data_IF_046264322792
#
_entry.id   IF_046264322792
#
_cell.length_a   1.000
_cell.length_b   1.000
_cell.length_c   1.000
_cell.angle_alpha   90.00
_cell.angle_beta   90.00
_cell.angle_gamma   90.00
#
_symmetry.space_group_name_H-M   'P 1'
#
loop_
_entity.id
_entity.type
_entity.pdbx_description
1 polymer ?
#
# COMPACT_ATOMS: atom_id res chain seq x y z
N UNK A 1 16.20 -72.97 -8.80
CA UNK A 1 16.91 -72.09 -8.18
C UNK A 1 16.68 -70.27 -8.32
N UNK A 2 15.66 -70.26 -6.92
CA UNK A 2 15.26 -68.82 -6.90
C UNK A 2 16.62 -67.82 -6.78
N UNK A 3 16.77 -66.92 -7.74
CA UNK A 3 17.38 -65.59 -7.00
C UNK A 3 16.69 -64.65 -6.30
N UNK A 4 16.46 -64.43 -5.09
CA UNK A 4 16.32 -62.98 -4.11
C UNK A 4 17.15 -61.74 -4.81
N UNK A 5 16.68 -61.03 -5.63
CA UNK A 5 17.45 -59.63 -5.49
C UNK A 5 16.72 -59.03 -4.31
N UNK A 6 17.08 -58.32 -3.10
CA UNK A 6 16.90 -57.33 -2.15
C UNK A 6 17.49 -55.96 -3.02
N UNK A 7 16.48 -55.49 -2.95
CA UNK A 7 15.71 -54.10 -3.07
C UNK A 7 16.27 -52.84 -1.81
N UNK A 8 17.43 -52.44 -1.87
CA UNK A 8 17.98 -51.95 -0.58
C UNK A 8 16.59 -50.68 -0.74
N UNK A 9 15.74 -50.16 0.45
CA UNK A 9 15.01 -49.16 0.17
C UNK A 9 15.96 -47.96 1.09
N UNK A 10 16.31 -46.87 0.51
CA UNK A 10 17.26 -45.81 1.57
C UNK A 10 15.87 -44.66 1.86
N UNK A 11 15.19 -44.84 3.18
CA UNK A 11 14.66 -44.20 3.80
C UNK A 11 15.15 -42.87 3.90
N UNK A 12 14.85 -41.80 3.17
CA UNK A 12 15.19 -40.56 3.53
C UNK A 12 14.13 -40.03 4.73
N UNK A 13 14.12 -40.37 5.67
CA UNK A 13 14.07 -39.79 6.42
C UNK A 13 14.20 -38.10 7.22
N UNK A 14 13.31 -37.22 6.47
CA UNK A 14 13.48 -35.37 6.62
C UNK A 14 13.37 -35.58 8.24
N UNK A 15 14.36 -35.28 9.06
CA UNK A 15 14.32 -34.44 10.11
C UNK A 15 13.18 -33.19 10.21
N UNK A 16 12.49 -32.97 10.19
CA UNK A 16 11.78 -31.33 10.39
C UNK A 16 12.51 -31.01 11.58
N UNK A 17 13.26 -30.05 11.36
CA UNK A 17 13.82 -29.38 12.35
C UNK A 17 12.58 -29.05 13.26
N UNK A 18 12.69 -29.13 14.21
CA UNK A 18 11.25 -27.95 15.08
C UNK A 18 11.22 -26.93 14.82
N UNK A 19 10.59 -26.32 14.10
CA UNK A 19 9.97 -24.64 14.28
C UNK A 19 10.18 -24.51 15.69
N UNK A 20 10.88 -23.61 15.75
CA UNK A 20 10.47 -23.36 17.82
C UNK A 20 9.77 -22.00 17.73
N UNK A 21 8.43 -22.44 17.26
CA UNK A 21 7.01 -21.33 17.99
C UNK A 21 7.65 -20.49 19.04
N UNK A 22 8.22 -19.30 18.67
CA UNK A 22 8.10 -18.15 19.68
C UNK A 22 6.74 -17.56 19.59
N UNK A 23 6.54 -17.84 21.36
CA UNK A 23 5.46 -16.87 21.17
C UNK A 23 5.10 -15.43 20.56
N UNK A 24 4.40 -15.24 20.21
CA UNK A 24 3.65 -14.21 19.40
C UNK A 24 3.47 -13.75 20.02
N UNK A 25 4.35 -12.07 20.44
CA UNK A 25 3.72 -10.75 21.26
C UNK A 25 2.43 -10.01 21.12
N UNK A 26 1.23 -10.41 21.32
CA UNK A 26 0.00 -9.95 21.37
C UNK A 26 -0.13 -8.51 22.00
N UNK A 27 0.74 -7.59 20.94
CA UNK A 27 0.05 -6.00 21.17
C UNK A 27 2.08 -5.24 20.50
N UNK A 28 1.18 -4.83 19.43
CA UNK A 28 2.03 -3.45 19.05
C UNK A 28 0.83 -1.95 19.15
N UNK A 29 -0.39 -2.24 20.07
CA UNK A 29 -1.12 -1.44 20.29
C UNK A 29 -1.08 -0.49 21.72
N UNK A 30 0.20 -1.13 22.49
CA UNK A 30 0.34 -0.06 23.71
C UNK A 30 1.90 0.38 23.57
N UNK A 31 2.33 1.24 24.42
CA UNK A 31 3.54 2.34 23.84
C UNK A 31 4.67 1.61 23.88
N UNK A 32 4.28 0.70 25.19
CA UNK A 32 5.88 -0.66 25.37
C UNK A 32 5.92 -1.12 24.14
N UNK A 33 4.76 -1.35 23.04
CA UNK A 33 5.11 -2.45 21.78
C UNK A 33 5.68 -1.93 20.65
N UNK A 34 5.21 -0.38 20.57
CA UNK A 34 5.51 -0.07 19.62
C UNK A 34 7.11 0.68 19.92
N UNK A 35 7.45 0.54 21.12
CA UNK A 35 8.77 1.21 21.41
C UNK A 35 10.07 0.11 21.27
N UNK A 36 9.57 -1.00 21.60
CA UNK A 36 10.08 -2.79 21.13
C UNK A 36 10.29 -2.57 19.48
N UNK A 37 9.00 -2.26 18.87
CA UNK A 37 9.30 -2.40 16.94
C UNK A 37 10.29 -1.13 17.05
N UNK A 38 10.12 -0.34 16.97
CA UNK A 38 10.91 0.78 17.27
C UNK A 38 12.33 0.65 17.44
N UNK A 39 12.83 -0.38 18.82
CA UNK A 39 13.52 -0.47 18.92
C UNK A 39 14.74 -1.27 18.22
N UNK A 40 14.15 -2.43 17.81
CA UNK A 40 14.38 -3.59 16.96
C UNK A 40 14.62 -3.19 15.57
N UNK A 41 14.49 -2.05 15.02
CA UNK A 41 14.89 -1.60 13.74
C UNK A 41 16.56 -1.63 13.34
N UNK A 42 17.12 -2.24 12.75
CA UNK A 42 18.68 -2.31 12.43
C UNK A 42 18.98 -1.53 11.32
N UNK A 43 20.05 -1.03 12.05
CA UNK A 43 20.88 0.08 10.75
C UNK A 43 22.05 -0.85 9.73
N UNK A 44 22.37 -1.63 10.61
CA UNK A 44 23.82 -2.64 9.97
C UNK A 44 22.86 -3.64 8.69
N UNK A 45 21.67 -3.79 9.39
CA UNK A 45 21.09 -4.85 8.50
C UNK A 45 20.66 -4.03 7.07
N UNK A 46 19.69 -2.50 7.63
CA UNK A 46 19.04 -1.66 6.56
C UNK A 46 20.37 -2.05 5.34
N UNK A 47 21.76 -1.90 5.98
CA UNK A 47 22.90 -1.29 5.20
C UNK A 47 22.99 -2.65 4.09
N UNK A 48 22.90 -3.92 4.92
CA UNK A 48 23.26 -5.07 4.32
C UNK A 48 21.89 -5.08 2.76
N UNK A 49 20.98 -5.07 2.98
CA UNK A 49 19.88 -4.94 1.85
C UNK A 49 20.08 -4.30 0.92
N UNK A 50 20.23 -3.11 1.08
CA UNK A 50 20.97 -2.11 0.05
C UNK A 50 21.98 -2.13 -0.71
N UNK A 51 22.68 -3.01 0.55
CA UNK A 51 24.36 -3.26 -0.48
C UNK A 51 23.98 -4.29 -1.80
N UNK A 52 23.35 -5.21 -0.68
CA UNK A 52 23.08 -6.50 -1.89
C UNK A 52 22.09 -6.18 -3.00
N UNK A 53 21.25 -5.44 -3.16
CA UNK A 53 20.43 -4.80 -4.11
C UNK A 53 21.10 -4.28 -5.08
N UNK A 54 22.05 -3.15 -4.50
CA UNK A 54 22.96 -2.22 -5.51
C UNK A 54 24.09 -3.08 -6.38
N UNK A 55 24.76 -4.24 -5.34
CA UNK A 55 25.45 -4.91 -6.01
C UNK A 55 25.49 -5.76 -6.97
N UNK A 56 24.39 -6.24 -7.58
CA UNK A 56 23.43 -6.53 -8.67
C UNK A 56 23.69 -5.89 -9.65
N UNK A 57 23.74 -4.16 -9.77
CA UNK A 57 24.05 -3.53 -10.38
C UNK A 57 22.91 -3.24 -10.79
N UNK A 58 22.99 -2.31 -12.35
CA UNK A 58 21.51 -1.43 -12.77
C UNK A 58 20.13 -2.60 -13.17
N UNK A 59 19.01 -2.61 -12.93
CA UNK A 59 18.15 -3.62 -12.69
C UNK A 59 16.64 -3.32 -13.07
N UNK A 60 16.94 -3.09 -14.36
CA UNK A 60 15.63 -2.49 -14.96
C UNK A 60 14.50 -3.47 -15.57
N UNK A 61 12.64 -3.11 -15.15
CA UNK A 61 12.08 -4.06 -15.41
C UNK A 61 12.38 -5.28 -16.69
N UNK A 62 12.30 -6.16 -16.61
CA UNK A 62 12.35 -7.55 -17.14
C UNK A 62 13.91 -7.89 -17.51
N UNK A 63 14.81 -6.97 -16.99
CA UNK A 63 16.28 -8.23 -17.06
C UNK A 63 16.28 -8.75 -15.93
N UNK A 64 17.65 -9.75 -16.20
CA UNK A 64 18.04 -10.37 -15.06
C UNK A 64 18.33 -10.40 -13.91
N UNK A 65 18.99 -9.20 -13.96
CA UNK A 65 19.40 -8.14 -12.66
C UNK A 65 18.13 -8.33 -11.89
N UNK A 66 17.05 -6.97 -12.70
CA UNK A 66 15.89 -7.47 -12.07
C UNK A 66 14.95 -9.08 -10.82
N UNK A 67 15.28 -9.67 -11.96
CA UNK A 67 14.94 -10.82 -11.54
C UNK A 67 15.80 -11.67 -10.11
N UNK A 68 16.83 -11.41 -10.19
CA UNK A 68 18.05 -11.75 -9.37
C UNK A 68 17.81 -10.60 -7.69
N UNK A 69 17.17 -9.62 -7.95
CA UNK A 69 17.20 -8.57 -7.14
C UNK A 69 15.42 -9.45 -6.32
N UNK A 70 14.42 -9.41 -6.97
CA UNK A 70 12.98 -10.08 -6.59
C UNK A 70 13.40 -11.02 -6.24
N UNK A 71 14.18 -11.96 -6.46
CA UNK A 71 14.71 -13.65 -5.54
C UNK A 71 15.40 -13.08 -4.37
N UNK A 72 16.36 -12.25 -4.46
CA UNK A 72 16.91 -12.12 -3.00
C UNK A 72 15.53 -11.32 -2.08
N UNK A 73 15.10 -10.84 -2.52
CA UNK A 73 13.49 -10.22 -1.25
C UNK A 73 12.90 -11.54 -1.15
N UNK A 74 12.45 -12.28 -1.94
CA UNK A 74 11.65 -13.20 -1.39
C UNK A 74 12.76 -14.17 -0.40
N UNK A 75 13.57 -14.49 -1.62
CA UNK A 75 13.97 -15.04 0.14
C UNK A 75 14.50 -14.40 1.41
N UNK A 76 14.91 -13.61 1.34
CA UNK A 76 14.83 -12.61 2.63
C UNK A 76 13.32 -12.86 3.08
N UNK A 77 12.08 -12.63 2.77
CA UNK A 77 10.65 -12.70 3.49
C UNK A 77 10.81 -13.88 3.77
N UNK A 78 10.72 -15.06 2.99
CA UNK A 78 11.08 -16.18 3.28
C UNK A 78 11.79 -16.75 4.85
N UNK A 79 12.90 -16.39 4.65
CA UNK A 79 13.39 -16.55 6.14
C UNK A 79 13.06 -15.58 7.08
N UNK A 80 11.84 -15.13 7.25
CA UNK A 80 11.38 -14.34 8.15
C UNK A 80 9.92 -15.41 8.74
N UNK A 81 9.98 -16.78 7.79
CA UNK A 81 8.67 -17.49 8.23
C UNK A 81 7.53 -16.76 7.46
N UNK A 82 7.40 -15.99 6.71
CA UNK A 82 6.26 -15.21 5.94
C UNK A 82 6.16 -15.89 4.90
N UNK A 83 4.32 -15.80 4.46
CA UNK A 83 3.67 -16.58 3.28
C UNK A 83 4.24 -15.44 2.24
N UNK A 84 5.08 -16.15 1.28
CA UNK A 84 5.69 -15.08 0.11
C UNK A 84 5.01 -15.97 -1.17
N UNK A 85 4.73 -14.74 -1.92
CA UNK A 85 4.38 -15.54 -3.46
C UNK A 85 5.11 -14.10 -4.42
N UNK A 86 5.11 -14.57 -5.83
CA UNK A 86 5.05 -13.76 -6.72
C UNK A 86 3.56 -13.25 -7.26
N UNK A 87 3.46 -12.15 -7.89
CA UNK A 87 2.13 -11.56 -8.60
C UNK A 87 2.87 -10.82 -9.91
N UNK A 88 2.38 -12.22 -10.64
CA UNK A 88 3.00 -12.13 -12.13
C UNK A 88 2.31 -11.26 -12.57
N UNK A 89 2.27 -10.10 -13.38
CA UNK A 89 1.96 -8.98 -13.96
C UNK A 89 2.40 -9.12 -15.83
N UNK A 90 1.12 -8.52 -16.78
CA UNK A 90 1.65 -8.20 -17.96
C UNK A 90 0.58 -7.29 -18.51
N UNK A 91 1.14 -5.82 -18.93
CA UNK A 91 0.83 -4.74 -19.09
C UNK A 91 1.40 -3.79 -20.35
N UNK A 92 0.76 -3.18 -20.88
CA UNK A 92 1.98 -2.30 -21.69
C UNK A 92 2.77 -2.82 -22.83
N UNK A 93 3.04 -4.04 -23.30
CA UNK A 93 3.80 -4.87 -23.54
C UNK A 93 5.25 -5.43 -22.94
N UNK A 94 4.99 -5.40 -21.48
CA UNK A 94 5.91 -5.45 -20.77
C UNK A 94 5.66 -6.46 -19.49
N UNK A 95 6.43 -7.38 -18.68
CA UNK A 95 5.73 -8.38 -18.18
C UNK A 95 6.85 -8.39 -17.39
N UNK A 96 6.64 -8.74 -16.15
CA UNK A 96 7.69 -8.82 -14.44
C UNK A 96 6.87 -9.41 -13.43
N UNK A 97 7.00 -9.51 -12.16
CA UNK A 97 6.53 -9.93 -11.26
C UNK A 97 7.06 -9.11 -9.84
N UNK A 98 5.52 -8.87 -8.56
CA UNK A 98 6.10 -8.05 -7.61
C UNK A 98 6.03 -9.07 -6.91
N UNK A 99 6.91 -8.93 -5.33
CA UNK A 99 7.13 -9.81 -4.51
C UNK A 99 6.30 -9.65 -3.10
N UNK A 100 5.14 -10.24 -3.02
CA UNK A 100 4.69 -9.90 -2.10
C UNK A 100 5.06 -11.06 -0.47
N UNK A 101 5.13 -10.79 0.48
CA UNK A 101 4.72 -11.42 1.41
C UNK A 101 3.50 -10.85 2.54
N UNK A 102 3.03 -12.02 3.38
CA UNK A 102 1.67 -12.37 3.85
C UNK A 102 1.97 -12.27 4.98
N UNK A 103 1.62 -11.21 6.19
CA UNK A 103 2.01 -11.87 7.72
C UNK A 103 0.15 -11.38 8.13
N UNK A 104 -0.79 -12.71 8.38
CA UNK A 104 -2.07 -12.95 8.74
C UNK A 104 -2.09 -12.01 9.77
N UNK A 105 -3.33 -11.42 10.05
CA UNK A 105 -4.15 -10.94 10.91
C UNK A 105 -4.93 -11.29 11.23
N UNK A 106 -5.79 -10.83 12.72
CA UNK A 106 -7.14 -11.80 12.79
C UNK A 106 -8.51 -11.27 11.45
N UNK A 107 -8.08 -10.25 11.21
CA UNK A 107 -9.15 -10.01 9.83
C UNK A 107 -8.40 -10.12 8.22
N UNK A 108 -9.33 -9.88 7.53
CA UNK A 108 -8.87 -9.71 6.30
C UNK A 108 -8.49 -8.60 5.73
N UNK A 109 -8.61 -7.70 6.53
CA UNK A 109 -8.49 -5.92 6.10
C UNK A 109 -7.04 -6.04 5.96
N UNK A 110 -6.56 -5.01 5.41
CA UNK A 110 -4.87 -5.46 4.84
C UNK A 110 -4.38 -3.52 5.28
N UNK A 111 -3.46 -4.02 5.50
CA UNK A 111 -2.44 -2.84 5.75
C UNK A 111 -1.43 -3.04 4.89
N UNK A 112 -0.80 -2.43 4.00
CA UNK A 112 0.65 -2.69 3.13
C UNK A 112 1.87 -1.54 3.61
N UNK A 113 2.98 -1.91 3.61
CA UNK A 113 4.15 -1.48 3.31
C UNK A 113 4.66 -2.06 2.27
N UNK A 114 5.04 -0.71 1.40
CA UNK A 114 5.69 -0.91 -0.18
C UNK A 114 6.52 -0.05 -0.46
N UNK A 115 7.03 -0.65 -1.49
CA UNK A 115 8.60 0.01 -2.26
C UNK A 115 8.42 -0.13 -3.89
N UNK A 116 9.32 0.18 -4.34
CA UNK A 116 9.78 -0.47 -5.67
C UNK A 116 11.15 -0.81 -5.98
N UNK A 117 11.35 -2.18 -7.05
CA UNK A 117 12.12 -2.73 -6.74
C UNK A 117 13.34 -2.78 -8.34
N UNK A 118 12.54 -2.28 -9.11
CA UNK A 118 13.12 -1.85 -10.42
C UNK A 118 14.21 -0.93 -10.70
N UNK A 119 15.11 -0.16 -11.08
CA UNK A 119 15.72 0.83 -11.11
C UNK A 119 16.16 1.11 -12.65
N UNK A 120 16.20 2.46 -13.47
CA UNK A 120 16.46 2.93 -14.87
C UNK A 120 17.63 2.05 -15.44
N UNK A 121 18.19 1.75 -16.55
CA UNK A 121 19.37 1.31 -16.85
C UNK A 121 20.79 1.51 -16.68
N UNK A 122 20.76 2.31 -16.14
CA UNK A 122 22.14 2.90 -15.74
C UNK A 122 21.99 3.00 -14.61
N UNK A 123 20.92 3.00 -13.45
CA UNK A 123 21.15 3.53 -11.95
C UNK A 123 21.39 1.95 -11.33
N UNK A 124 22.27 2.17 -10.18
CA UNK A 124 22.74 1.02 -9.49
C UNK A 124 21.31 1.03 -8.35
N UNK A 125 20.54 2.08 -8.47
CA UNK A 125 19.52 2.44 -7.75
C UNK A 125 19.57 2.50 -5.61
N UNK A 126 20.55 3.45 -5.25
CA UNK A 126 20.25 2.50 -4.13
C UNK A 126 19.16 3.37 -3.39
N UNK A 127 19.56 4.77 -3.58
CA UNK A 127 18.30 5.60 -2.91
C UNK A 127 17.15 5.53 -3.89
N UNK A 128 16.87 4.91 -4.80
CA UNK A 128 15.59 4.68 -5.96
C UNK A 128 15.50 3.72 -6.60
N UNK A 129 15.37 2.50 -6.04
CA UNK A 129 14.48 2.02 -4.33
C UNK A 129 15.24 1.15 -3.81
N UNK A 130 16.44 1.31 -3.77
CA UNK A 130 16.63 0.37 -2.96
C UNK A 130 16.63 0.65 -1.11
N UNK A 131 16.97 1.94 -1.11
CA UNK A 131 16.84 2.94 0.49
C UNK A 131 14.90 2.33 0.96
N UNK A 132 13.68 2.16 -0.02
CA UNK A 132 12.46 2.09 0.27
C UNK A 132 12.86 0.37 0.54
N UNK A 133 13.25 -0.79 -0.76
CA UNK A 133 13.25 -2.02 -0.36
C UNK A 133 13.70 -2.52 0.85
N UNK A 134 15.18 -1.79 1.30
CA UNK A 134 16.24 -1.98 2.47
C UNK A 134 14.59 -1.75 4.13
N UNK A 135 13.92 -0.69 3.82
CA UNK A 135 13.09 -0.23 4.67
C UNK A 135 11.69 -1.27 4.68
N UNK A 136 11.17 -1.82 3.44
CA UNK A 136 10.47 -3.11 3.60
C UNK A 136 10.73 -4.21 4.46
N UNK A 137 12.04 -4.83 3.71
CA UNK A 137 12.68 -6.08 4.25
C UNK A 137 12.64 -5.80 6.04
N UNK A 138 13.61 -4.70 6.20
CA UNK A 138 13.61 -4.52 7.69
C UNK A 138 11.92 -4.48 8.86
N UNK A 139 11.24 -3.96 7.77
CA UNK A 139 10.15 -3.71 8.20
C UNK A 139 9.16 -5.25 8.48
N UNK A 140 9.19 -5.95 7.57
CA UNK A 140 9.01 -7.44 7.48
C UNK A 140 9.76 -7.88 8.26
N UNK A 141 11.33 -8.08 8.79
CA UNK A 141 11.89 -8.61 9.70
C UNK A 141 11.36 -8.14 11.37
N UNK A 142 10.84 -6.98 11.73
CA UNK A 142 10.72 -6.76 12.67
C UNK A 142 9.02 -7.56 12.74
N UNK A 143 8.07 -6.92 12.26
CA UNK A 143 6.72 -7.14 12.45
C UNK A 143 6.30 -8.67 12.40
N UNK A 144 7.32 -9.47 11.50
CA UNK A 144 6.94 -11.02 11.86
C UNK A 144 7.27 -11.86 13.03
N UNK A 145 7.64 -10.73 14.10
CA UNK A 145 7.68 -11.41 15.60
C UNK A 145 5.99 -11.04 16.32
N UNK A 146 5.39 -10.59 15.68
CA UNK A 146 3.98 -9.82 16.34
C UNK A 146 3.20 -10.42 15.29
N UNK A 147 1.93 -10.47 16.24
CA UNK A 147 0.29 -10.65 15.80
C UNK A 147 -0.39 -8.76 15.69
N UNK A 148 -1.44 -9.30 14.61
CA UNK A 148 -2.31 -7.79 14.68
C UNK A 148 -3.49 -7.82 14.64
N UNK A 149 -4.30 -7.32 14.59
CA UNK A 149 -6.02 -7.14 14.42
C UNK A 149 -5.85 -7.37 12.74
N UNK A 150 -5.38 -6.81 11.74
CA UNK A 150 -5.27 -6.44 10.38
C UNK A 150 -4.21 -7.28 9.85
N UNK A 151 -3.99 -7.78 8.19
CA UNK A 151 -3.52 -8.51 7.98
C UNK A 151 -2.38 -7.78 7.72
N UNK A 152 -1.22 -7.66 7.29
CA UNK A 152 -0.10 -6.92 7.08
C UNK A 152 0.89 -7.49 5.91
N UNK A 153 0.78 -6.90 4.57
CA UNK A 153 1.55 -7.31 3.61
C UNK A 153 2.73 -6.14 3.05
N UNK A 154 3.56 -6.64 3.13
CA UNK A 154 4.90 -6.27 2.58
C UNK A 154 5.20 -6.91 1.22
N UNK A 155 5.38 -5.33 0.78
CA UNK A 155 5.34 -5.76 -1.00
C UNK A 155 5.99 -4.63 -1.44
N UNK A 156 7.14 -5.17 -2.75
CA UNK A 156 8.13 -4.75 -3.30
C UNK A 156 7.74 -4.95 -4.91
N UNK A 157 7.37 -3.56 -5.54
CA UNK A 157 6.83 -3.49 -6.73
C UNK A 157 7.57 -3.48 -8.03
N UNK A 158 7.60 -4.24 -9.11
CA UNK A 158 8.47 -3.72 -10.18
C UNK A 158 7.42 -2.85 -11.31
N UNK A 159 8.41 -2.68 -12.15
CA UNK A 159 7.43 -1.70 -13.56
C UNK A 159 7.17 -0.40 -12.90
N UNK A 160 7.46 0.06 -11.78
CA UNK A 160 7.36 1.70 -11.39
C UNK A 160 8.06 2.73 -12.16
N UNK A 161 9.42 2.17 -12.43
CA UNK A 161 10.44 3.51 -13.23
C UNK A 161 9.07 3.46 -14.99
N UNK A 162 8.58 2.64 -14.92
CA UNK A 162 8.01 2.76 -16.49
C UNK A 162 6.88 2.98 -16.62
N UNK A 163 6.37 3.72 -15.24
CA UNK A 163 4.46 4.38 -15.24
C UNK A 163 3.85 3.37 -14.15
N UNK A 164 4.23 2.72 -13.01
CA UNK A 164 4.06 2.21 -12.23
C UNK A 164 3.11 0.74 -12.43
N UNK A 165 3.31 -0.19 -13.77
CA UNK A 165 2.58 -1.30 -13.99
C UNK A 165 2.33 -2.19 -12.69
N UNK A 166 3.78 -2.23 -12.22
CA UNK A 166 3.36 -3.40 -11.27
C UNK A 166 2.46 -3.13 -10.04
N UNK A 167 2.44 -2.05 -9.49
CA UNK A 167 1.45 -1.66 -8.29
C UNK A 167 0.01 -1.40 -9.21
N UNK A 168 0.20 -1.05 -10.23
CA UNK A 168 -0.71 -0.50 -11.28
C UNK A 168 -1.80 -1.67 -11.49
N UNK A 169 -1.14 -3.20 -11.69
CA UNK A 169 -1.56 -4.40 -12.34
C UNK A 169 -2.31 -4.79 -10.58
N UNK A 170 -1.55 -4.99 -9.25
CA UNK A 170 -1.78 -5.06 -8.42
C UNK A 170 -3.36 -4.39 -7.41
N UNK A 171 -3.01 -3.04 -7.65
CA UNK A 171 -4.37 -2.07 -6.90
C UNK A 171 -5.60 -2.83 -8.26
N UNK A 172 -5.76 -2.63 -9.30
CA UNK A 172 -6.27 -3.08 -10.08
C UNK A 172 -7.01 -4.47 -9.96
N UNK A 173 -7.07 -5.36 -9.79
CA UNK A 173 -6.64 -7.06 -9.19
C UNK A 173 -7.26 -6.83 -7.69
N UNK A 174 -7.00 -6.25 -6.74
CA UNK A 174 -7.22 -6.56 -5.04
C UNK A 174 -8.72 -5.62 -5.46
N UNK A 175 -8.98 -4.62 -6.40
CA UNK A 175 -9.61 -3.87 -6.40
C UNK A 175 -10.89 -4.79 -6.88
N UNK A 176 -10.60 -5.50 -7.87
CA UNK A 176 -11.79 -6.41 -8.66
C UNK A 176 -11.75 -7.77 -7.90
N UNK A 177 -10.70 -8.10 -6.61
CA UNK A 177 -11.38 -9.25 -5.69
C UNK A 177 -12.24 -8.34 -4.54
N UNK A 178 -12.35 -7.38 -4.64
CA UNK A 178 -13.16 -6.52 -3.07
C UNK A 178 -12.52 -6.99 -2.54
N UNK A 179 -11.32 -6.37 -2.26
CA UNK A 179 -10.46 -6.74 -0.88
C UNK A 179 -10.45 -5.56 -0.45
N UNK A 180 -10.09 -5.51 0.77
CA UNK A 180 -10.29 -4.09 1.98
C UNK A 180 -8.89 -4.01 2.30
N UNK A 181 -8.15 -2.61 1.20
CA UNK A 181 -7.33 -1.97 1.60
C UNK A 181 -7.04 -1.13 2.28
N UNK A 182 -6.85 -0.83 3.66
CA UNK A 182 -6.74 0.29 4.56
C UNK A 182 -6.04 1.51 4.33
N UNK A 183 -4.58 1.03 4.19
CA UNK A 183 -3.59 1.77 4.09
C UNK A 183 -2.49 0.97 3.41
N UNK A 184 -2.01 2.32 2.11
CA UNK A 184 -0.68 1.92 1.81
C UNK A 184 -0.06 3.11 1.95
N UNK A 185 1.21 2.14 3.02
CA UNK A 185 2.58 3.47 3.28
C UNK A 185 3.81 2.76 2.02
N UNK A 186 3.79 3.51 1.20
CA UNK A 186 4.93 3.75 -0.15
C UNK A 186 6.14 4.48 0.44
N UNK A 187 6.92 3.77 0.31
CA UNK A 187 8.42 4.37 0.67
C UNK A 187 9.13 4.62 -0.62
N UNK A 188 9.71 5.33 -1.62
CA UNK A 188 10.27 5.67 -2.26
C UNK A 188 11.45 6.77 -1.90
N UNK A 189 12.58 6.63 -2.55
CA UNK A 189 14.20 7.49 -2.31
C UNK A 189 13.79 8.31 -0.48
N UNK A 190 13.98 7.63 0.05
CA UNK A 190 13.95 7.86 1.65
C UNK A 190 15.80 7.93 2.35
N UNK A 191 16.23 7.81 1.95
CA UNK A 191 17.62 7.58 2.04
C UNK A 191 18.48 8.72 2.01
N UNK A 192 18.25 9.44 0.91
CA UNK A 192 19.11 10.69 1.15
C UNK A 192 18.94 11.64 1.88
N UNK A 193 20.15 12.62 2.70
CA UNK A 193 20.11 13.51 3.39
C UNK A 193 21.42 13.89 3.28
N UNK A 194 21.84 14.96 3.17
CA UNK A 194 22.55 15.85 3.26
C UNK A 194 23.09 17.15 4.60
N UNK A 195 22.14 17.35 4.95
CA UNK A 195 21.78 18.64 5.90
C UNK A 195 21.46 18.27 7.06
N UNK A 196 21.53 19.40 7.94
CA UNK A 196 20.77 18.23 9.59
C UNK A 196 19.08 18.80 9.44
N UNK A 197 18.72 19.34 8.40
CA UNK A 197 17.38 19.71 8.41
C UNK A 197 16.58 18.04 7.68
N UNK A 198 17.18 17.72 6.58
CA UNK A 198 17.11 16.81 5.68
C UNK A 198 17.27 15.54 6.68
N UNK A 199 18.33 15.40 7.34
CA UNK A 199 18.86 14.54 8.41
C UNK A 199 17.81 13.95 9.47
N UNK A 200 16.59 15.35 9.84
CA UNK A 200 15.71 14.99 10.65
C UNK A 200 14.00 15.33 10.02
N UNK A 201 13.84 15.46 8.86
CA UNK A 201 12.81 15.78 8.56
C UNK A 201 12.23 14.65 7.47
N UNK A 202 10.81 14.19 7.26
CA UNK A 202 10.80 12.97 6.03
C UNK A 202 9.29 13.63 5.47
N UNK A 203 8.79 13.93 4.08
CA UNK A 203 7.77 14.49 3.83
C UNK A 203 6.55 13.35 3.56
N UNK A 204 5.45 13.72 4.03
CA UNK A 204 4.27 12.36 3.53
C UNK A 204 3.71 13.28 2.75
N UNK A 205 3.09 12.93 1.65
CA UNK A 205 2.55 13.28 0.65
C UNK A 205 1.25 12.19 0.86
N UNK A 206 0.36 13.07 0.73
CA UNK A 206 -1.20 12.36 1.15
C UNK A 206 -2.08 13.19 0.11
N UNK A 207 -3.32 12.48 -0.19
CA UNK A 207 -4.76 12.88 -0.39
C UNK A 207 -5.28 13.33 0.73
N UNK A 208 -6.42 14.24 0.76
CA UNK A 208 -6.96 14.49 1.63
C UNK A 208 -7.76 13.32 2.55
N UNK A 209 -8.48 12.31 1.61
CA UNK A 209 -8.91 10.44 2.43
C UNK A 209 -7.82 10.48 2.82
N UNK A 210 -6.24 10.42 2.56
CA UNK A 210 -5.43 9.19 3.10
C UNK A 210 -4.50 9.95 4.33
N UNK A 211 -4.96 11.53 5.17
CA UNK A 211 -4.56 12.93 5.76
C UNK A 211 -4.46 11.65 6.81
N UNK A 212 -5.23 10.90 7.53
CA UNK A 212 -5.24 9.93 8.56
C UNK A 212 -3.96 9.30 9.17
N UNK A 213 -3.78 8.68 7.79
CA UNK A 213 -2.36 7.98 7.56
C UNK A 213 -1.04 8.85 8.47
N UNK A 214 -1.04 10.06 7.88
CA UNK A 214 -0.15 10.74 8.33
C UNK A 214 -0.34 11.90 9.60
N UNK A 215 -1.66 11.45 10.12
CA UNK A 215 -1.81 11.49 11.08
C UNK A 215 -1.37 10.01 12.64
N UNK A 216 -1.78 9.07 11.78
CA UNK A 216 -1.11 8.14 12.90
C UNK A 216 0.60 7.48 12.68
N UNK A 217 1.13 8.62 11.78
CA UNK A 217 2.49 9.02 11.71
C UNK A 217 3.16 9.78 12.61
N UNK A 218 1.98 11.04 12.65
CA UNK A 218 2.36 12.16 14.00
C UNK A 218 2.11 11.20 15.16
N UNK A 219 0.93 10.61 15.38
CA UNK A 219 0.98 10.34 16.56
C UNK A 219 1.89 9.29 17.48
N UNK A 220 2.52 8.43 16.52
CA UNK A 220 4.05 7.25 16.67
C UNK A 220 4.90 8.46 16.94
N UNK A 221 5.34 9.62 15.95
CA UNK A 221 6.11 10.69 16.47
C UNK A 221 5.84 11.53 18.02
N UNK A 222 4.38 11.72 18.04
CA UNK A 222 4.47 12.25 19.54
C UNK A 222 4.39 11.54 21.08
N UNK A 223 4.90 10.26 20.84
CA UNK A 223 4.59 9.18 21.60
C UNK A 223 6.33 8.91 21.97
N UNK A 224 7.04 8.79 20.43
CA UNK A 224 8.25 8.30 20.21
C UNK A 224 9.24 8.91 19.53
N UNK A 225 8.75 10.29 19.47
CA UNK A 225 10.06 10.94 18.65
C UNK A 225 11.72 11.29 19.69
N UNK A 226 11.61 11.14 20.46
CA UNK A 226 12.87 11.01 21.20
C UNK A 226 13.78 9.47 20.83
N UNK A 227 13.03 8.87 20.43
CA UNK A 227 13.63 7.38 19.84
C UNK A 227 13.57 6.94 18.30
N UNK A 228 12.91 7.91 17.98
CA UNK A 228 12.67 8.04 16.30
C UNK A 228 14.05 9.19 16.00
N UNK A 229 13.49 10.38 16.38
CA UNK A 229 14.38 11.56 15.81
C UNK A 229 14.22 12.20 14.11
N UNK A 230 12.80 11.94 14.12
CA UNK A 230 12.06 12.79 12.93
C UNK A 230 11.24 13.40 13.39
N UNK A 231 11.16 14.33 12.39
CA UNK A 231 9.79 15.32 12.08
C UNK A 231 9.20 15.05 10.85
N UNK A 232 8.04 15.44 10.33
CA UNK A 232 6.50 15.46 9.56
C UNK A 232 6.70 16.80 8.72
N UNK A 233 6.97 16.29 7.64
CA UNK A 233 6.43 17.52 6.97
C UNK A 233 5.21 17.40 6.04
N UNK A 234 4.14 17.50 5.98
CA UNK A 234 2.91 17.12 5.09
C UNK A 234 3.18 17.92 3.86
N UNK A 235 2.63 17.35 3.35
CA UNK A 235 2.97 17.59 1.82
C UNK A 235 1.26 17.17 0.92
N UNK A 236 1.03 17.63 -0.29
CA UNK A 236 -0.49 17.40 -1.03
C UNK A 236 0.17 16.28 -1.45
N UNK A 237 -0.36 15.38 -2.12
CA UNK A 237 -0.20 13.97 -3.14
C UNK A 237 -0.17 14.47 -4.28
N UNK A 238 0.87 13.98 -4.68
CA UNK A 238 1.36 14.16 -6.52
C UNK A 238 1.37 12.60 -6.84
N UNK A 239 1.54 12.46 -7.94
CA UNK A 239 1.62 10.75 -8.64
C UNK A 239 2.81 10.57 -8.88
N UNK A 240 3.65 10.71 -8.00
CA UNK A 240 5.00 10.64 -7.98
C UNK A 240 5.78 9.06 -7.71
N UNK A 241 5.31 7.78 -6.97
CA UNK A 241 5.64 6.75 -6.57
C UNK A 241 4.02 5.41 -7.01
N UNK A 242 3.97 4.25 -6.44
CA UNK A 242 3.15 3.00 -6.37
C UNK A 242 2.03 3.30 -5.79
N UNK A 243 1.75 4.17 -4.81
CA UNK A 243 0.81 4.81 -3.90
C UNK A 243 -0.01 5.13 -4.72
N UNK A 244 0.25 5.90 -5.42
CA UNK A 244 -0.80 6.64 -6.54
C UNK A 244 -2.15 5.58 -7.06
N UNK A 245 -1.09 4.20 -7.34
CA UNK A 245 -1.89 3.34 -7.83
C UNK A 245 -2.98 2.99 -7.04
N UNK A 246 -2.91 2.77 -5.90
CA UNK A 246 -4.17 2.64 -5.05
C UNK A 246 -5.00 4.22 -4.47
N UNK A 247 -4.39 4.74 -4.50
CA UNK A 247 -5.46 6.12 -4.45
C UNK A 247 -6.24 5.87 -5.99
N UNK A 248 -5.73 6.04 -6.91
CA UNK A 248 -6.26 6.05 -8.52
C UNK A 248 -7.39 5.10 -7.89
N UNK A 249 -7.70 3.62 -7.58
CA UNK A 249 -8.62 2.80 -7.46
C UNK A 249 -9.56 3.17 -5.78
N UNK A 250 -9.43 4.35 -5.31
CA UNK A 250 -10.20 4.80 -4.26
C UNK A 250 -9.51 4.05 -2.73
N UNK A 251 -8.50 3.31 -2.72
CA UNK A 251 -7.62 3.06 -1.46
C UNK A 251 -6.72 4.20 -1.45
N UNK A 252 -6.74 3.99 0.13
CA UNK A 252 -5.75 5.17 0.37
C UNK A 252 -4.35 4.86 0.77
N UNK A 253 -3.62 5.81 0.86
CA UNK A 253 -2.05 5.54 0.03
C UNK A 253 -1.47 6.85 1.08
N UNK A 254 -0.13 6.55 1.59
CA UNK A 254 0.52 7.66 1.85
C UNK A 254 2.30 7.09 0.91
N UNK A 255 2.40 8.66 0.79
CA UNK A 255 3.82 8.54 -0.17
C UNK A 255 4.73 9.12 0.91
N UNK A 256 5.83 8.10 2.02
CA UNK A 256 7.01 8.81 2.10
C UNK A 256 7.87 8.90 1.46
N UNK A 257 8.52 10.58 1.41
CA UNK A 257 9.41 10.78 0.44
C UNK A 257 10.77 11.65 1.10
N UNK A 258 11.87 11.15 0.97
CA UNK A 258 13.09 11.92 1.99
C UNK A 258 12.71 13.67 1.56
N UNK A 259 13.08 14.65 2.65
CA UNK A 259 12.72 16.17 2.34
C UNK A 259 14.21 16.53 1.34
N UNK A 260 15.15 16.68 1.42
CA UNK A 260 16.43 16.33 0.50
C UNK A 260 16.11 15.51 -0.84
N UNK A 261 15.77 15.98 -1.86
CA UNK A 261 15.61 15.20 -2.94
C UNK A 261 17.41 14.81 -4.05
N UNK A 262 17.71 13.38 -4.01
CA UNK A 262 18.58 13.01 -4.34
C UNK A 262 18.79 13.58 -5.64
N UNK A 263 19.72 14.23 -5.99
CA UNK A 263 20.70 14.93 -7.21
C UNK A 263 21.73 13.46 -8.11
N UNK A 264 21.31 12.47 -7.88
CA UNK A 264 21.57 11.51 -8.54
C UNK A 264 20.62 10.74 -8.99
N UNK A 265 19.56 10.64 -8.82
CA UNK A 265 18.19 10.15 -9.35
C UNK A 265 18.43 10.04 -10.34
N UNK A 266 18.13 8.58 -11.02
CA UNK A 266 17.93 8.01 -12.44
C UNK A 266 18.94 8.39 -13.19
N UNK A 267 20.66 7.68 -12.35
CA UNK A 267 22.07 8.49 -12.78
C UNK A 267 22.80 7.23 -12.22
N UNK A 268 24.05 6.86 -12.88
CA UNK A 268 25.08 5.84 -12.86
C UNK A 268 25.53 6.46 -10.97
N UNK A 269 25.30 7.79 -10.61
CA UNK A 269 25.56 7.95 -8.99
C UNK A 269 24.82 7.90 -7.99
N UNK A 270 23.56 7.48 -8.57
CA UNK A 270 22.68 6.79 -7.45
C UNK A 270 23.21 5.80 -6.52
N UNK A 271 24.22 5.70 -5.65
CA UNK A 271 24.87 5.03 -4.83
C UNK A 271 25.27 5.01 -3.52
N UNK A 272 25.42 3.65 -3.00
CA UNK A 272 24.93 3.48 -1.34
C UNK A 272 26.01 4.38 -0.66
N UNK A 273 27.08 4.97 -1.55
CA UNK A 273 27.61 6.52 -0.88
C UNK A 273 27.17 7.46 -0.52
N UNK A 274 25.71 7.80 -1.22
CA UNK A 274 25.06 8.80 -1.08
C UNK A 274 23.19 8.47 -0.06
N UNK A 275 23.42 7.43 0.63
CA UNK A 275 22.50 6.91 1.03
C UNK A 275 22.72 7.33 2.72
N UNK A 276 21.59 8.02 3.27
CA UNK A 276 22.60 7.83 4.40
C UNK A 276 21.35 7.52 5.36
N UNK A 277 21.98 5.96 5.72
CA UNK A 277 21.98 5.30 6.64
C UNK A 277 21.33 5.89 8.48
N UNK A 278 22.07 6.74 8.76
CA UNK A 278 21.70 7.02 10.18
C UNK A 278 19.99 8.03 9.54
N UNK A 279 19.94 8.30 8.58
CA UNK A 279 18.25 9.43 8.13
C UNK A 279 17.70 8.02 7.74
N UNK A 280 18.24 7.18 6.87
CA UNK A 280 16.71 5.67 6.46
C UNK A 280 16.51 5.01 8.13
N UNK A 281 17.33 4.78 8.90
CA UNK A 281 16.91 4.09 9.97
C UNK A 281 15.63 4.84 10.90
N UNK A 282 16.08 6.16 10.98
CA UNK A 282 14.91 7.23 11.16
C UNK A 282 13.27 6.55 10.63
N UNK A 283 13.73 6.39 9.17
CA UNK A 283 12.62 6.74 8.43
C UNK A 283 11.86 5.44 8.50
N UNK A 284 12.54 4.01 8.16
CA UNK A 284 12.45 3.01 8.85
C UNK A 284 11.19 2.60 9.63
N UNK A 285 11.90 3.15 10.77
CA UNK A 285 11.46 3.72 12.42
C UNK A 285 9.86 3.95 12.37
N UNK A 286 9.61 5.13 11.57
CA UNK A 286 8.31 5.56 11.45
C UNK A 286 7.78 4.98 11.07
N UNK A 287 8.09 4.66 9.56
CA UNK A 287 7.21 3.55 8.77
C UNK A 287 6.53 2.31 9.40
N UNK A 288 7.92 1.69 9.88
CA UNK A 288 7.41 0.36 10.52
C UNK A 288 6.33 0.46 12.16
N UNK A 289 6.58 1.19 12.47
CA UNK A 289 6.20 1.92 13.51
C UNK A 289 4.48 2.27 13.16
N UNK A 290 3.90 3.21 12.26
CA UNK A 290 3.11 3.57 11.85
C UNK A 290 2.41 2.30 11.01
N UNK A 291 2.66 1.47 10.36
CA UNK A 291 2.17 0.57 9.89
C UNK A 291 1.77 -0.37 11.04
N UNK A 292 2.68 -0.66 12.07
CA UNK A 292 2.64 -1.47 13.83
C UNK A 292 0.95 -0.88 14.01
N UNK A 293 0.45 0.38 14.37
CA UNK A 293 -0.37 1.27 14.83
C UNK A 293 -1.50 1.14 14.16
N UNK A 294 -1.02 1.44 12.76
CA UNK A 294 -2.78 0.96 11.85
C UNK A 294 -3.16 -0.47 11.73
N UNK A 295 -2.08 -1.02 11.98
CA UNK A 295 -2.42 -2.58 11.79
C UNK A 295 -3.50 -3.21 12.92
N UNK A 296 -3.10 -2.63 13.99
CA UNK A 296 -3.88 -2.83 15.66
C UNK A 296 -4.31 -1.82 15.96
N UNK A 297 -4.91 -0.66 14.83
CA UNK A 297 -6.09 -0.36 15.00
C UNK A 297 -7.45 -0.78 14.95
N UNK A 298 -8.49 -0.62 16.06
CA UNK A 298 -9.91 -1.39 15.52
C UNK A 298 -10.40 0.03 14.45
N UNK A 299 -11.04 -0.70 13.54
CA UNK A 299 -12.00 -0.39 12.56
C UNK A 299 -13.45 -0.85 12.59
N UNK A 300 -14.24 0.31 12.97
CA UNK A 300 -15.61 0.26 13.29
C UNK A 300 -16.60 0.35 12.17
N UNK A 301 -15.97 0.55 10.93
CA UNK A 301 -17.02 0.92 9.78
C UNK A 301 -15.74 0.95 8.70
N UNK A 302 -16.44 0.56 7.43
CA UNK A 302 -15.88 0.44 6.37
C UNK A 302 -16.38 0.36 5.06
N UNK A 303 -16.26 1.65 4.14
CA UNK A 303 -17.12 2.30 3.28
C UNK A 303 -16.97 1.90 1.87
N UNK A 304 -17.87 2.04 1.23
CA UNK A 304 -17.13 1.08 -0.66
C UNK A 304 -18.01 1.95 -0.83
N UNK A 305 -18.23 2.53 -2.17
CA UNK A 305 -18.82 2.90 -2.86
C UNK A 305 -19.01 1.80 -4.49
N UNK A 306 -19.93 0.79 -4.46
CA UNK A 306 -20.16 -0.41 -5.21
C UNK A 306 -20.63 0.55 -6.67
N UNK A 307 -21.75 1.04 -6.91
CA UNK A 307 -22.19 1.85 -8.26
C UNK A 307 -21.94 3.40 -8.10
N UNK A 308 -21.47 3.80 -9.27
CA UNK A 308 -20.51 3.52 -10.31
C UNK A 308 -19.19 2.95 -9.76
N UNK A 309 -19.09 1.97 -10.50
CA UNK A 309 -17.59 1.13 -9.85
C UNK A 309 -16.42 2.05 -10.60
N UNK A 310 -15.44 2.12 -9.52
CA UNK A 310 -14.37 2.86 -10.78
C UNK A 310 -13.65 2.10 -11.65
N UNK A 311 -13.41 3.11 -12.46
CA UNK A 311 -12.69 2.02 -14.24
C UNK A 311 -13.69 1.47 -14.77
N UNK A 312 -15.41 2.37 -14.70
CA UNK A 312 -16.25 1.55 -15.85
C UNK A 312 -17.11 2.51 -16.26
N UNK A 313 -17.75 2.19 -17.54
CA UNK A 313 -18.53 3.05 -18.51
C UNK A 313 -19.87 2.12 -17.83
N UNK A 314 -20.73 3.11 -17.34
CA UNK A 314 -22.21 3.05 -17.32
C UNK A 314 -23.37 3.85 -18.25
N UNK A 315 -24.22 3.05 -18.36
CA UNK A 315 -25.27 4.20 -18.79
C UNK A 315 -26.62 4.17 -18.08
N UNK A 316 -27.15 4.94 -17.18
CA UNK A 316 -27.77 4.75 -16.05
C UNK A 316 -27.69 3.97 -14.89
N UNK A 317 -28.50 2.91 -14.88
CA UNK A 317 -27.79 1.95 -14.16
C UNK A 317 -27.13 0.81 -14.40
N UNK A 318 -26.99 0.68 -15.73
CA UNK A 318 -26.33 -0.67 -16.48
C UNK A 318 -25.17 -0.43 -16.50
N UNK A 319 -23.97 -0.93 -16.19
CA UNK A 319 -22.69 -1.35 -16.20
C UNK A 319 -22.16 -1.92 -17.40
N UNK A 320 -22.07 -0.86 -18.74
CA UNK A 320 -21.40 -1.31 -19.88
C UNK A 320 -20.31 -2.55 -20.12
N UNK A 321 -19.32 -2.09 -19.82
CA UNK A 321 -18.16 -2.45 -19.74
C UNK A 321 -17.06 -1.85 -18.69
N UNK A 322 -15.92 -2.33 -17.98
CA UNK A 322 -14.75 -2.30 -17.23
C UNK A 322 -14.16 -1.89 -18.17
N UNK A 323 -13.52 -0.83 -17.80
CA UNK A 323 -12.09 -0.09 -18.18
C UNK A 323 -11.14 -0.69 -17.28
N UNK A 324 -10.10 -0.92 -17.80
CA UNK A 324 -9.06 -1.31 -17.50
C UNK A 324 -7.93 -0.11 -16.81
N UNK A 325 -8.21 0.86 -16.61
CA UNK A 325 -7.97 2.18 -16.03
C UNK A 325 -8.75 3.14 -14.89
N UNK A 326 -8.41 4.29 -14.65
CA UNK A 326 -9.01 4.50 -13.25
C UNK A 326 -10.24 5.64 -13.93
N UNK A 327 -10.66 6.33 -15.07
CA UNK A 327 -11.26 6.94 -15.22
C UNK A 327 -13.07 5.65 -15.09
N UNK A 328 -14.07 6.43 -14.28
CA UNK A 328 -15.30 6.18 -14.44
C UNK A 328 -16.05 6.71 -15.00
N UNK A 329 -17.17 6.27 -16.48
CA UNK A 329 -17.75 7.13 -16.89
C UNK A 329 -19.12 7.15 -16.83
N UNK A 330 -20.28 7.68 -16.43
CA UNK A 330 -21.34 7.94 -15.99
C UNK A 330 -22.22 8.42 -17.88
N UNK A 331 -23.09 7.69 -17.98
CA UNK A 331 -24.19 8.45 -19.30
C UNK A 331 -25.14 7.97 -18.96
N UNK A 332 -26.37 9.56 -18.67
CA UNK A 332 -27.60 9.54 -17.91
C UNK A 332 -27.97 9.79 -16.21
N UNK A 333 -28.61 9.10 -15.58
CA UNK A 333 -28.38 9.04 -14.64
C UNK A 333 -28.08 8.69 -13.84
N UNK A 334 -27.05 8.78 -12.88
CA UNK A 334 -26.45 8.47 -11.49
C UNK A 334 -26.92 7.79 -10.29
N UNK A 335 -26.71 6.59 -10.55
CA UNK A 335 -27.11 5.77 -9.27
C UNK A 335 -26.16 5.42 -8.55
N UNK A 336 -26.19 5.75 -7.44
CA UNK A 336 -25.32 5.63 -6.10
C UNK A 336 -25.37 4.67 -5.40
N UNK A 337 -24.69 3.52 -5.18
CA UNK A 337 -24.59 2.49 -4.12
C UNK A 337 -23.96 2.34 -3.40
N UNK A 338 -23.63 1.48 -2.31
CA UNK A 338 -22.68 1.46 -1.10
C UNK A 338 -23.06 0.84 -0.53
N UNK A 339 -21.70 0.05 0.02
CA UNK A 339 -21.37 -0.90 0.60
C UNK A 339 -20.74 -1.02 1.93
N UNK A 340 -21.62 -1.15 3.19
CA UNK A 340 -20.93 -0.70 4.37
C UNK A 340 -20.80 -1.76 5.18
N UNK A 341 -18.97 -1.78 6.04
CA UNK A 341 -18.90 -3.27 6.58
C UNK A 341 -18.63 -2.42 8.10
N UNK A 342 -18.97 -3.06 9.09
CA UNK A 342 -18.78 -2.71 10.26
C UNK A 342 -19.27 -3.36 11.78
N UNK A 343 -18.65 -3.34 12.55
CA UNK A 343 -19.56 -3.72 13.96
C UNK A 343 -20.35 -2.49 15.04
N UNK A 344 -20.17 -1.21 14.17
CA UNK A 344 -21.33 -0.12 14.48
C UNK A 344 -22.29 -0.07 13.77
N UNK A 345 -23.42 0.43 14.51
CA UNK A 345 -24.74 0.50 13.91
C UNK A 345 -24.13 1.94 13.06
N UNK A 346 -24.79 1.32 11.89
CA UNK A 346 -25.18 2.98 11.33
C UNK A 346 -26.21 3.62 11.54
N UNK A 347 -25.91 4.80 11.71
CA UNK A 347 -26.57 5.39 12.53
C UNK A 347 -27.61 6.36 10.84
N UNK A 348 -26.46 6.79 9.76
CA UNK A 348 -27.09 7.51 8.75
C UNK A 348 -25.39 7.54 7.62
N UNK A 349 -26.18 7.56 6.03
CA UNK A 349 -25.92 7.64 5.11
C UNK A 349 -25.57 8.61 4.00
N UNK A 350 -24.75 9.76 4.10
CA UNK A 350 -24.77 10.98 3.57
C UNK A 350 -24.61 10.69 1.93
N UNK A 351 -25.26 11.54 0.86
CA UNK A 351 -25.04 10.85 -0.68
C UNK A 351 -24.14 12.30 -1.28
N UNK A 352 -23.12 12.86 -1.43
CA UNK A 352 -23.12 13.90 -2.34
C UNK A 352 -22.04 13.78 -3.70
N UNK A 353 -22.07 14.98 -4.36
CA UNK A 353 -22.52 15.38 -5.83
C UNK A 353 -21.07 16.93 -5.61
N UNK A 354 -20.12 16.47 -5.42
CA UNK A 354 -19.13 17.79 -5.91
C UNK A 354 -19.28 18.91 -4.23
N UNK A 355 -19.16 18.47 -3.55
CA UNK A 355 -19.91 18.61 -1.72
C UNK A 355 -20.97 19.19 -1.40
N UNK A 356 -21.88 18.64 -2.51
CA UNK A 356 -23.33 19.27 -2.34
C UNK A 356 -24.00 17.82 -1.93
N UNK A 357 -25.03 17.69 -0.70
CA UNK A 357 -25.72 16.77 -0.53
C UNK A 357 -26.97 16.68 -1.46
N UNK A 358 -26.93 15.39 -1.62
CA UNK A 358 -27.97 15.13 -2.87
C UNK A 358 -28.65 13.81 -1.72
N UNK A 359 -28.55 13.17 -1.17
CA UNK A 359 -29.68 12.08 -0.52
C UNK A 359 -29.00 11.64 1.21
N UNK A 360 -29.87 11.04 1.50
CA UNK A 360 -29.78 10.44 3.14
C UNK A 360 -30.19 9.45 3.22
N UNK A 361 -30.16 8.35 3.98
CA UNK A 361 -30.51 7.26 3.90
C UNK A 361 -30.36 6.87 5.46
N UNK A 362 -31.27 6.42 6.11
CA UNK A 362 -30.98 5.84 7.58
C UNK A 362 -31.03 4.12 7.55
N UNK A 363 -31.62 3.62 6.81
CA UNK A 363 -31.90 2.04 6.68
C UNK A 363 -31.53 1.89 5.43
N UNK A 364 -30.85 0.47 5.69
CA UNK A 364 -30.36 -0.58 3.71
C UNK A 364 -31.44 -0.72 3.37
N UNK A 365 -31.33 -0.64 1.73
CA UNK A 365 -30.01 -0.74 0.94
C UNK A 365 -29.88 0.94 1.48
N UNK A 366 -28.51 1.22 1.25
CA UNK A 366 -27.79 2.66 0.91
C UNK A 366 -27.41 3.19 -0.47
N UNK A 367 -28.73 3.49 -1.14
CA UNK A 367 -28.44 4.38 -2.21
C UNK A 367 -29.61 5.33 -2.73
N UNK A 368 -28.65 5.99 -3.46
CA UNK A 368 -29.32 7.42 -4.02
C UNK A 368 -29.33 7.64 -5.61
N UNK A 369 -30.39 7.85 -6.22
CA UNK A 369 -30.23 8.67 -7.39
C UNK A 369 -30.56 9.65 -7.87
N UNK A 370 -29.48 10.00 -8.35
CA UNK A 370 -29.88 11.60 -8.87
C UNK A 370 -29.78 11.95 -10.07
N UNK A 371 -30.49 12.68 -10.51
CA UNK A 371 -30.83 12.89 -12.11
C UNK A 371 -30.99 14.05 -12.54
N UNK A 372 -29.85 15.41 -11.96
CA UNK A 372 -29.57 16.44 -12.56
C UNK A 372 -28.36 16.83 -13.71
N UNK A 373 -28.46 17.61 -14.13
CA UNK A 373 -27.51 17.89 -15.56
C UNK A 373 -26.29 17.69 -14.80
N UNK A 374 -25.42 17.13 -15.46
CA UNK A 374 -23.87 16.63 -15.00
C UNK A 374 -23.19 16.63 -16.25
N UNK A 375 -22.31 17.32 -16.29
CA UNK A 375 -21.17 17.61 -17.65
C UNK A 375 -19.96 17.38 -16.94
N UNK A 376 -18.89 16.38 -18.15
CA UNK A 376 -17.65 16.45 -17.63
C UNK A 376 -17.05 16.05 -15.77
N UNK A 377 -16.15 16.63 -15.04
CA UNK A 377 -15.63 15.19 -14.40
C UNK A 377 -16.75 16.05 -12.93
N UNK A 378 -17.03 15.38 -12.09
CA UNK A 378 -17.75 15.45 -10.82
C UNK A 378 -16.95 14.57 -9.73
N UNK A 379 -17.26 14.84 -8.63
CA UNK A 379 -16.68 13.79 -7.39
C UNK A 379 -18.37 13.29 -6.86
N UNK A 380 -18.27 11.91 -6.74
CA UNK A 380 -19.46 11.47 -6.07
C UNK A 380 -18.98 10.99 -4.57
N UNK A 381 -19.21 11.39 -3.10
CA UNK A 381 -18.63 11.25 -2.20
C UNK A 381 -19.82 10.72 -1.30
N UNK A 382 -19.38 9.52 -0.29
CA UNK A 382 -20.67 8.69 0.85
C UNK A 382 -19.95 9.23 2.08
N UNK A 383 -20.50 9.57 3.05
CA UNK A 383 -20.13 9.68 4.30
C UNK A 383 -21.43 8.66 5.02
N UNK A 384 -20.35 7.94 5.69
CA UNK A 384 -21.53 6.73 6.64
C UNK A 384 -21.07 7.35 8.10
N UNK A 385 -21.88 7.75 8.38
CA UNK A 385 -21.81 8.32 10.41
C UNK A 385 -22.39 7.07 10.89
N UNK A 386 -21.60 6.50 11.96
CA UNK A 386 -21.97 5.38 12.73
C UNK A 386 -22.11 6.22 14.12
N UNK A 387 -22.00 5.20 14.89
CA UNK A 387 -22.52 5.57 16.70
C UNK A 387 -21.34 6.22 16.98
N UNK A 388 -19.90 6.05 16.82
CA UNK A 388 -18.89 6.45 17.94
C UNK A 388 -17.91 6.84 16.31
N UNK A 389 -18.27 6.48 15.10
CA UNK A 389 -17.11 7.18 14.06
C UNK A 389 -17.36 7.46 12.67
N UNK A 390 -16.94 8.28 12.10
CA UNK A 390 -17.60 8.45 10.39
C UNK A 390 -16.37 7.88 9.72
N UNK A 391 -17.09 7.54 8.44
CA UNK A 391 -16.09 6.87 7.39
C UNK A 391 -16.52 7.67 6.02
N UNK A 392 -15.63 7.73 5.28
CA UNK A 392 -15.83 8.42 3.50
C UNK A 392 -15.45 7.97 2.60
N UNK A 393 -16.02 7.74 1.94
CA UNK A 393 -16.21 6.67 0.45
C UNK A 393 -16.16 7.99 -0.85
N UNK A 394 -15.04 8.20 -1.57
CA UNK A 394 -15.20 9.11 -2.80
C UNK A 394 -14.78 7.73 -4.35
N UNK A 395 -15.62 8.06 -5.65
CA UNK A 395 -15.21 8.06 -6.56
C UNK A 395 -15.28 9.46 -7.57
N UNK A 396 -14.35 9.77 -8.44
CA UNK A 396 -14.10 10.53 -9.41
C UNK A 396 -14.74 9.95 -10.74
N UNK A 397 -15.87 10.74 -11.65
CA UNK A 397 -16.70 10.24 -12.12
C UNK A 397 -16.47 11.03 -13.50
N UNK A 398 -16.58 11.10 -14.60
CA UNK A 398 -16.93 11.59 -16.00
C UNK A 398 -18.48 11.34 -16.25
N UNK A 399 -19.21 12.60 -16.28
CA UNK A 399 -21.22 12.54 -16.27
C UNK A 399 -21.00 13.01 -17.76
N UNK A 400 -21.97 12.18 -18.09
CA UNK A 400 -22.91 13.00 -19.33
C UNK A 400 -24.31 12.93 -18.98
N UNK A 401 -24.72 13.56 -18.16
CA UNK A 401 -26.20 13.45 -17.87
C UNK A 401 -26.65 14.86 -18.40
N UNK A 402 -27.40 14.54 -19.33
CA UNK A 402 -28.99 15.35 -19.60
C UNK A 402 -29.86 15.03 -19.75
N UNK A 403 -30.67 15.49 -18.72
CA UNK A 403 -32.59 15.49 -18.68
C UNK A 403 -33.20 16.40 -20.09
N UNK A 404 -33.48 15.61 -20.22
CA UNK A 404 -34.55 16.54 -21.82
C UNK A 404 -35.22 16.92 -21.19
N UNK A 405 -35.30 18.37 -21.55
CA UNK A 405 -36.54 19.62 -20.25
C UNK A 405 -38.04 19.24 -20.59
N UNK A 406 -38.33 18.17 -20.56
CA UNK A 406 -39.76 17.78 -20.33
C UNK A 406 -40.04 16.97 -19.60
N UNK A 407 -39.27 16.12 -18.89
CA UNK A 407 -39.20 15.71 -17.03
C UNK A 407 -39.14 16.06 -15.88
N UNK A 408 -39.70 17.62 -16.32
CA UNK A 408 -39.44 18.52 -14.71
C UNK A 408 -40.83 18.60 -14.43
N UNK A 409 -42.17 18.14 -14.38
CA UNK A 409 -43.07 18.59 -14.44
C UNK A 409 -43.25 18.27 -12.43
#
# INVERSE_FOLDING_TARGET
>A
MHRRMLAAMVALTLLAAPVMMVPLHHAAADDDGLADIIAAVDRDELYRYDKTIQDVGPHPTGSDECRQVASFIYGEFMSYGLNVSYHAWEDGGLSSRNVVATLPGETNNTVIISAHYDSVDDSPGADDDGSGVSSVLMAAKVLSSYSFRHTVKFICFSGEEQGLYGSGVYAREAYQRNETILADVQLDGVGHAVSAEGGSTIRLCANDASTWITDAAQQVLDGHGDRIGLSIHRNRNFPGSDHQSFINYGYEGVFFLEYEFNPYYHSPGDTIDHVNFSYLTKVCKLATATVASIADREVSLYTRIVEPERGAVYAGDAKLMALGGYRTVVLGHTHVRVDVQGTETVERVTFYLDGEIRGVDETPPYEHEYSKVALFNHDVEVEVQGTDSVDLAQVPVVMFNLVPGGWLD
#
